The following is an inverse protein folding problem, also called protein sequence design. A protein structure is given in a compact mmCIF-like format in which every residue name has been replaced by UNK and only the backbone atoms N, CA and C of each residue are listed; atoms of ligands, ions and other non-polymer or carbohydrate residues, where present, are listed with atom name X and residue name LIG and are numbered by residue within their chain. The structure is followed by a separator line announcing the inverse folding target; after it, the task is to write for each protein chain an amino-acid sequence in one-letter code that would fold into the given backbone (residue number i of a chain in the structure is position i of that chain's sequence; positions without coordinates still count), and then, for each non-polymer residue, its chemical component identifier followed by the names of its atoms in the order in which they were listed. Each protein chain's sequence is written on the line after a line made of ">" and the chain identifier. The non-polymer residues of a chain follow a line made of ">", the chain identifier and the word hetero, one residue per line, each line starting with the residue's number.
data_IF_924377989462
#
_entry.id   IF_924377989462
#
_cell.length_a   1.000
_cell.length_b   1.000
_cell.length_c   1.000
_cell.angle_alpha   90.00
_cell.angle_beta   90.00
_cell.angle_gamma   90.00
#
_symmetry.space_group_name_H-M   'P 1'
#
loop_
_entity.id
_entity.type
_entity.pdbx_description
1 polymer ?
#
# COMPACT_ATOMS: atom_id res chain seq x y z
N UNK A 1 7.52 1.87 23.06
CA UNK A 1 6.29 1.17 23.21
C UNK A 1 5.96 0.30 22.24
N UNK A 2 5.62 -0.99 21.95
CA UNK A 2 5.15 -1.83 21.39
C UNK A 2 3.88 -1.67 20.38
N UNK A 3 4.26 -1.07 19.22
CA UNK A 3 3.04 -1.00 18.61
C UNK A 3 2.31 -1.96 17.71
N UNK A 4 1.17 -2.14 17.05
CA UNK A 4 1.44 -3.14 16.47
C UNK A 4 1.86 -3.67 14.89
N UNK A 5 2.44 -2.59 14.56
CA UNK A 5 3.54 -2.36 13.79
C UNK A 5 4.23 -3.14 13.64
N UNK A 6 5.45 -2.51 15.09
CA UNK A 6 6.45 -3.02 15.59
C UNK A 6 6.33 -4.51 16.02
N UNK A 7 5.27 -4.85 16.82
CA UNK A 7 5.28 -6.21 16.60
C UNK A 7 4.95 -7.17 15.74
N UNK A 8 4.43 -6.85 14.44
CA UNK A 8 4.47 -7.55 13.27
C UNK A 8 5.45 -7.30 12.87
N UNK A 9 6.59 -6.64 12.48
CA UNK A 9 8.00 -6.58 12.51
C UNK A 9 8.84 -7.67 13.38
N UNK A 10 8.68 -7.66 14.30
CA UNK A 10 9.12 -8.68 15.31
C UNK A 10 8.98 -10.44 15.15
N UNK A 11 7.53 -10.10 14.94
CA UNK A 11 6.82 -11.44 14.46
C UNK A 11 7.49 -12.55 13.40
N UNK A 12 7.58 -11.32 12.11
CA UNK A 12 8.12 -11.22 11.03
C UNK A 12 9.79 -11.83 11.25
N UNK A 13 10.80 -11.27 12.15
CA UNK A 13 12.01 -11.33 11.61
C UNK A 13 12.21 -12.77 12.78
N UNK A 14 11.54 -12.96 13.78
CA UNK A 14 11.59 -14.46 14.62
C UNK A 14 11.12 -15.44 13.52
N UNK A 15 9.95 -15.03 12.87
CA UNK A 15 9.97 -16.11 11.90
C UNK A 15 10.83 -17.00 10.68
N UNK A 16 11.59 -15.25 9.99
CA UNK A 16 12.52 -15.87 9.59
C UNK A 16 14.05 -16.53 9.51
N UNK A 17 13.67 -16.08 11.26
CA UNK A 17 15.06 -17.10 11.97
C UNK A 17 14.59 -18.08 12.14
N UNK A 18 13.35 -18.37 12.82
CA UNK A 18 12.87 -19.98 12.60
C UNK A 18 13.09 -20.46 11.86
N UNK A 19 12.65 -20.05 10.25
CA UNK A 19 12.59 -20.71 8.99
C UNK A 19 14.64 -21.35 8.33
N UNK A 20 15.07 -19.82 8.72
CA UNK A 20 16.91 -20.16 8.31
C UNK A 20 17.20 -21.20 9.49
N UNK A 21 17.22 -21.63 10.64
CA UNK A 21 17.84 -22.23 12.02
C UNK A 21 17.36 -23.65 11.56
N UNK A 22 15.67 -23.73 10.67
CA UNK A 22 14.97 -25.01 10.58
C UNK A 22 15.43 -25.53 9.27
N UNK A 23 16.03 -24.48 8.07
CA UNK A 23 16.36 -25.08 6.67
C UNK A 23 17.70 -25.38 6.99
N UNK A 24 18.43 -24.39 7.93
CA UNK A 24 20.30 -25.06 7.91
C UNK A 24 20.35 -26.11 8.92
N UNK A 25 19.51 -27.16 9.61
CA UNK A 25 19.22 -28.14 10.49
C UNK A 25 18.90 -29.32 9.55
N UNK A 26 17.72 -29.26 8.38
CA UNK A 26 17.44 -29.78 7.14
C UNK A 26 18.72 -29.80 6.20
N UNK A 27 19.41 -28.79 5.88
CA UNK A 27 20.41 -29.35 4.92
C UNK A 27 21.78 -29.80 5.66
N UNK A 28 22.11 -29.84 6.62
CA UNK A 28 23.47 -30.93 7.72
C UNK A 28 22.57 -32.16 7.42
N UNK A 29 21.19 -32.85 7.97
CA UNK A 29 20.56 -33.96 7.82
C UNK A 29 20.82 -34.21 6.37
N UNK A 30 20.56 -33.67 5.47
CA UNK A 30 20.38 -34.13 3.75
C UNK A 30 22.00 -34.35 3.90
N UNK A 31 22.81 -33.24 4.26
CA UNK A 31 24.59 -33.94 3.63
C UNK A 31 24.80 -35.18 4.81
N UNK A 32 24.61 -35.18 5.77
CA UNK A 32 24.52 -36.17 6.07
C UNK A 32 23.72 -37.75 5.26
N UNK A 33 22.72 -37.54 5.11
CA UNK A 33 22.24 -38.71 4.25
C UNK A 33 22.70 -38.82 2.56
N UNK A 34 23.15 -37.75 1.96
CA UNK A 34 23.81 -37.83 1.13
C UNK A 34 25.31 -38.40 0.82
N UNK A 35 25.93 -38.17 1.62
CA UNK A 35 27.27 -38.74 1.98
C UNK A 35 26.87 -40.50 2.41
N UNK A 36 25.70 -40.85 2.79
CA UNK A 36 25.73 -42.34 2.84
C UNK A 36 25.23 -43.21 1.79
N UNK A 37 24.40 -41.90 0.63
CA UNK A 37 24.17 -42.78 -0.29
C UNK A 37 25.24 -42.45 -1.31
N UNK A 38 25.98 -41.73 -1.47
CA UNK A 38 27.27 -41.77 -1.89
C UNK A 38 28.20 -43.26 -2.01
N UNK A 39 28.07 -43.23 -0.67
CA UNK A 39 29.16 -44.58 -0.16
C UNK A 39 28.44 -45.62 -0.98
N UNK A 40 26.85 -45.93 -0.76
CA UNK A 40 26.16 -46.92 -1.27
C UNK A 40 26.15 -47.26 -2.42
N UNK A 41 26.45 -46.17 -3.53
CA UNK A 41 26.86 -46.14 -4.81
C UNK A 41 28.20 -46.66 -5.26
N UNK A 42 29.10 -46.34 -4.39
CA UNK A 42 30.32 -46.13 -4.94
C UNK A 42 30.53 -47.79 -4.28
N UNK A 43 29.99 -48.33 -3.25
CA UNK A 43 29.70 -49.68 -2.77
C UNK A 43 29.38 -50.40 -4.19
N UNK A 44 28.13 -50.47 -4.70
CA UNK A 44 27.16 -50.79 -5.68
C UNK A 44 28.02 -50.89 -6.84
N UNK A 45 28.57 -49.79 -7.14
CA UNK A 45 29.43 -49.72 -8.65
C UNK A 45 30.99 -50.99 -8.46
N UNK A 46 30.93 -50.67 -7.66
CA UNK A 46 32.41 -51.51 -7.20
C UNK A 46 31.95 -53.03 -7.16
N UNK A 47 30.74 -53.43 -6.71
CA UNK A 47 30.33 -54.73 -6.08
C UNK A 47 30.21 -55.33 -8.03
N UNK A 48 29.46 -54.39 -8.80
CA UNK A 48 29.18 -54.39 -9.93
C UNK A 48 30.09 -55.04 -11.09
N UNK A 49 31.39 -53.72 -10.65
CA UNK A 49 32.66 -54.41 -11.65
C UNK A 49 33.10 -55.29 -11.11
N UNK A 50 33.74 -56.08 -9.74
CA UNK A 50 34.08 -57.50 -9.35
C UNK A 50 33.19 -58.76 -10.01
N UNK A 51 32.08 -58.21 -9.71
CA UNK A 51 31.22 -59.10 -10.88
C UNK A 51 31.84 -59.22 -12.03
N UNK A 52 31.64 -57.99 -12.77
CA UNK A 52 32.04 -58.17 -13.82
C UNK A 52 33.54 -58.24 -14.43
N UNK A 53 34.48 -58.51 -13.44
CA UNK A 53 35.88 -59.04 -13.98
C UNK A 53 35.63 -60.47 -13.82
N UNK A 54 34.91 -61.23 -12.45
CA UNK A 54 34.38 -62.63 -12.24
C UNK A 54 33.95 -63.34 -13.90
N UNK A 55 33.09 -62.82 -13.91
CA UNK A 55 32.55 -62.93 -15.45
C UNK A 55 33.58 -62.96 -16.78
N UNK A 56 34.25 -62.06 -16.80
CA UNK A 56 35.31 -62.19 -17.71
C UNK A 56 36.41 -63.09 -17.46
N UNK A 57 36.61 -63.06 -16.39
CA UNK A 57 37.56 -64.57 -16.04
C UNK A 57 37.13 -65.77 -16.46
N UNK A 58 35.70 -65.96 -15.97
CA UNK A 58 34.66 -67.25 -16.03
C UNK A 58 35.05 -67.45 -18.07
N UNK A 59 34.54 -66.40 -18.58
CA UNK A 59 34.88 -66.95 -20.54
C UNK A 59 36.25 -67.14 -20.62
N UNK A 60 37.39 -66.40 -20.06
CA UNK A 60 38.51 -66.78 -20.83
C UNK A 60 38.84 -68.14 -20.34
N UNK A 61 38.54 -68.20 -18.82
CA UNK A 61 38.90 -70.05 -18.44
C UNK A 61 37.91 -71.02 -19.42
N UNK A 62 36.55 -70.71 -20.06
CA UNK A 62 35.77 -71.57 -20.66
C UNK A 62 36.07 -71.44 -22.12
N UNK A 63 37.20 -70.31 -22.55
CA UNK A 63 37.35 -70.47 -24.26
C UNK A 63 38.93 -71.47 -24.03
N UNK A 64 39.44 -71.71 -22.83
CA UNK A 64 40.72 -72.50 -22.82
C UNK A 64 40.66 -74.28 -22.30
N UNK A 65 39.41 -74.20 -22.31
CA UNK A 65 38.77 -75.69 -21.71
C UNK A 65 39.20 -76.70 -22.93
N UNK A 66 40.12 -77.74 -22.14
CA UNK A 66 40.47 -78.56 -23.50
C UNK A 66 39.65 -79.66 -23.40
N UNK A 67 38.46 -80.31 -22.76
CA UNK A 67 37.49 -81.33 -22.53
C UNK A 67 36.38 -80.75 -22.26
N UNK A 68 35.01 -81.36 -22.83
CA UNK A 68 33.76 -80.33 -22.83
C UNK A 68 33.06 -80.87 -21.25
N UNK A 69 33.95 -82.37 -20.67
CA UNK A 69 33.26 -81.84 -19.43
C UNK A 69 33.69 -81.21 -18.30
N UNK A 70 34.86 -80.35 -18.61
CA UNK A 70 35.28 -79.15 -17.57
C UNK A 70 34.73 -77.90 -17.75
N UNK A 71 34.54 -77.66 -19.52
CA UNK A 71 33.66 -76.25 -19.85
C UNK A 71 31.90 -76.97 -19.01
N UNK A 72 31.31 -77.64 -19.34
CA UNK A 72 29.92 -77.93 -18.69
C UNK A 72 30.12 -77.15 -17.17
N UNK A 73 31.12 -77.75 -16.34
CA UNK A 73 31.08 -76.77 -15.14
C UNK A 73 31.47 -75.19 -14.97
N UNK A 74 32.10 -74.84 -16.14
CA UNK A 74 32.38 -73.50 -16.21
C UNK A 74 30.95 -72.65 -16.25
N UNK A 75 30.07 -73.35 -17.25
CA UNK A 75 28.89 -72.53 -18.38
C UNK A 75 27.82 -72.69 -16.86
N UNK A 76 27.80 -73.25 -16.36
CA UNK A 76 26.98 -73.65 -15.24
C UNK A 76 27.73 -71.95 -14.25
N UNK A 77 28.93 -72.10 -13.86
CA UNK A 77 29.44 -70.75 -13.09
C UNK A 77 29.16 -69.56 -14.19
N UNK A 78 29.09 -69.47 -15.25
CA UNK A 78 29.02 -68.50 -16.13
C UNK A 78 27.48 -67.77 -16.30
N UNK A 79 26.35 -68.69 -15.76
CA UNK A 79 24.75 -69.08 -16.04
C UNK A 79 24.67 -68.05 -14.66
N UNK A 80 25.17 -68.73 -13.32
CA UNK A 80 24.89 -68.16 -12.01
C UNK A 80 25.56 -66.43 -12.00
N UNK A 81 26.74 -66.88 -12.81
CA UNK A 81 27.30 -65.26 -12.60
C UNK A 81 26.69 -64.29 -13.68
N UNK A 82 26.06 -64.58 -14.41
CA UNK A 82 25.31 -63.51 -15.57
C UNK A 82 23.78 -62.85 -14.98
N UNK A 83 23.67 -64.05 -13.93
CA UNK A 83 22.24 -63.73 -12.67
C UNK A 83 23.13 -62.60 -11.66
N UNK A 84 23.79 -63.32 -11.32
CA UNK A 84 24.80 -61.93 -10.38
C UNK A 84 24.76 -60.82 -10.93
N UNK A 85 25.31 -60.95 -12.12
CA UNK A 85 25.42 -59.52 -12.95
C UNK A 85 24.25 -58.23 -12.56
N UNK A 86 23.16 -59.49 -13.47
CA UNK A 86 21.66 -58.70 -13.29
C UNK A 86 20.98 -58.17 -12.08
N UNK A 87 21.60 -58.57 -10.85
CA UNK A 87 21.19 -58.50 -9.57
C UNK A 87 22.06 -56.96 -9.13
N UNK A 88 23.51 -57.18 -9.70
CA UNK A 88 24.64 -56.13 -9.42
C UNK A 88 24.42 -54.47 -10.29
N UNK A 89 24.12 -54.46 -11.54
CA UNK A 89 23.36 -53.95 -12.64
C UNK A 89 22.17 -53.28 -11.85
N UNK A 90 21.05 -53.97 -11.54
CA UNK A 90 19.21 -53.13 -10.76
C UNK A 90 20.26 -52.77 -9.52
N UNK A 91 20.69 -53.28 -8.67
CA UNK A 91 21.58 -52.52 -7.57
C UNK A 91 22.08 -51.12 -7.81
N UNK A 92 23.12 -51.21 -8.56
CA UNK A 92 24.29 -49.89 -8.91
C UNK A 92 23.24 -48.97 -9.64
N UNK A 93 22.02 -49.16 -10.58
CA UNK A 93 20.99 -48.46 -11.02
C UNK A 93 20.07 -47.57 -9.98
N UNK A 94 19.72 -48.67 -8.46
CA UNK A 94 18.90 -48.13 -7.37
C UNK A 94 19.04 -46.81 -6.82
N UNK A 95 20.90 -47.56 -6.41
CA UNK A 95 21.76 -46.77 -6.16
C UNK A 95 22.12 -45.12 -6.35
N UNK A 96 21.97 -45.03 -7.80
CA UNK A 96 22.50 -44.60 -8.41
C UNK A 96 21.47 -42.97 -8.90
N UNK A 97 19.88 -43.78 -8.86
CA UNK A 97 18.97 -43.15 -8.27
C UNK A 97 18.51 -42.38 -7.44
N UNK A 98 19.06 -43.36 -6.20
CA UNK A 98 18.93 -42.67 -4.89
C UNK A 98 19.77 -41.49 -4.62
N UNK A 99 21.33 -41.38 -5.17
CA UNK A 99 22.08 -40.51 -5.12
C UNK A 99 21.58 -38.99 -5.57
N UNK A 100 21.20 -39.26 -6.94
CA UNK A 100 20.44 -38.31 -7.65
C UNK A 100 19.40 -37.73 -7.11
N UNK A 101 18.30 -38.07 -6.49
CA UNK A 101 17.59 -37.73 -5.35
C UNK A 101 17.62 -37.29 -4.53
N UNK A 102 19.13 -37.24 -3.74
CA UNK A 102 19.42 -36.77 -2.80
C UNK A 102 19.75 -35.50 -2.73
N UNK A 103 20.87 -35.64 -4.28
CA UNK A 103 21.83 -34.46 -4.80
C UNK A 103 20.70 -33.39 -5.36
N UNK A 104 19.60 -33.11 -5.68
CA UNK A 104 18.43 -32.47 -5.63
C UNK A 104 17.61 -32.09 -4.96
N UNK A 105 17.28 -32.69 -3.47
CA UNK A 105 16.74 -32.58 -2.29
C UNK A 105 17.48 -31.73 -1.50
N UNK A 106 19.01 -31.51 -1.75
CA UNK A 106 20.21 -31.02 -1.15
C UNK A 106 19.55 -29.32 -1.72
N UNK A 107 19.73 -29.79 -3.36
CA UNK A 107 19.81 -28.30 -3.85
C UNK A 107 18.63 -27.93 -3.74
N UNK A 108 17.34 -28.28 -3.14
CA UNK A 108 16.03 -27.40 -2.89
C UNK A 108 16.00 -27.33 -1.87
N UNK A 109 16.42 -27.70 -1.03
CA UNK A 109 16.82 -27.02 0.61
C UNK A 109 17.51 -25.81 0.34
N UNK A 110 19.21 -25.87 0.00
CA UNK A 110 20.12 -25.22 -0.51
C UNK A 110 18.94 -23.57 -1.30
N UNK A 111 18.51 -23.93 -1.66
CA UNK A 111 17.47 -22.79 -2.41
C UNK A 111 16.53 -22.37 -1.31
N UNK A 112 16.02 -22.88 -0.89
CA UNK A 112 14.94 -22.51 0.02
C UNK A 112 15.71 -21.57 0.85
N UNK A 113 16.72 -22.21 1.60
CA UNK A 113 17.73 -21.31 2.39
C UNK A 113 18.40 -20.22 2.01
N UNK A 114 18.60 -20.19 1.07
CA UNK A 114 18.86 -18.06 0.61
C UNK A 114 17.75 -17.47 0.64
N UNK A 115 16.94 -17.98 -0.19
CA UNK A 115 15.62 -17.30 -0.39
C UNK A 115 15.15 -16.78 1.36
N UNK A 116 15.00 -17.81 2.22
CA UNK A 116 15.01 -17.38 3.99
C UNK A 116 15.71 -16.32 4.36
N UNK A 117 16.88 -16.78 3.92
CA UNK A 117 18.03 -15.36 4.00
C UNK A 117 17.63 -13.93 3.58
N UNK A 118 17.37 -13.89 2.15
CA UNK A 118 17.17 -12.61 1.79
C UNK A 118 16.08 -12.09 2.08
N UNK A 119 14.85 -12.95 3.02
CA UNK A 119 13.82 -12.80 3.65
C UNK A 119 14.02 -11.63 5.39
N UNK A 120 14.98 -12.47 5.86
CA UNK A 120 15.60 -11.93 7.11
C UNK A 120 16.18 -10.60 6.77
N UNK A 121 16.95 -10.37 5.96
CA UNK A 121 17.72 -8.90 5.70
C UNK A 121 16.63 -8.33 5.73
N UNK A 122 15.66 -8.23 4.17
CA UNK A 122 14.23 -7.66 4.45
C UNK A 122 13.15 -7.01 5.08
N UNK A 123 12.82 -8.02 6.67
CA UNK A 123 12.31 -8.18 7.56
C UNK A 123 13.19 -7.28 8.17
N UNK A 124 14.54 -7.34 8.62
CA UNK A 124 15.52 -6.62 9.92
C UNK A 124 15.36 -5.18 9.23
N UNK A 125 15.56 -4.81 7.59
CA UNK A 125 15.92 -3.16 7.38
C UNK A 125 14.17 -2.55 7.40
N UNK A 126 13.07 -3.28 7.30
CA UNK A 126 12.06 -3.05 7.28
C UNK A 126 11.49 -2.61 8.89
N UNK A 127 12.23 -3.51 9.96
CA UNK A 127 11.93 -3.48 11.12
C UNK A 127 12.56 -2.02 11.18
N UNK A 128 13.54 -1.80 11.68
CA UNK A 128 14.74 -0.55 11.58
C UNK A 128 14.34 0.74 10.63
N UNK A 129 12.67 0.82 9.43
CA UNK A 129 11.95 1.86 9.52
C UNK A 129 10.92 2.05 10.01
N UNK A 130 10.23 0.69 10.19
CA UNK A 130 9.27 0.66 10.95
C UNK A 130 8.93 1.50 12.65
N UNK A 131 9.51 1.24 13.25
CA UNK A 131 10.35 1.51 14.62
C UNK A 131 10.68 2.87 14.75
N UNK A 132 10.96 3.50 13.46
CA UNK A 132 11.29 4.95 13.79
C UNK A 132 10.20 5.51 13.67
N UNK A 133 9.23 5.11 12.39
CA UNK A 133 8.29 5.61 12.05
C UNK A 133 6.82 5.64 13.43
N UNK A 134 6.82 3.94 14.13
CA UNK A 134 6.06 4.27 15.13
C UNK A 134 6.74 4.81 16.65
N UNK A 135 7.43 5.16 16.74
CA UNK A 135 8.65 6.18 17.61
C UNK A 135 8.21 7.28 17.79
N UNK A 136 8.02 8.01 16.29
CA UNK A 136 7.78 9.39 15.96
C UNK A 136 6.14 9.16 16.15
N UNK A 137 5.68 8.24 15.52
CA UNK A 137 3.87 8.12 15.96
C UNK A 137 3.51 8.55 17.27
N UNK A 138 4.20 8.00 18.10
CA UNK A 138 4.02 7.42 19.96
C UNK A 138 4.61 9.21 20.21
N UNK A 139 5.48 9.79 20.05
CA UNK A 139 5.52 10.88 20.08
C UNK A 139 4.43 12.01 19.45
N UNK A 140 4.29 12.25 18.32
CA UNK A 140 3.18 13.12 18.33
C UNK A 140 2.10 13.01 18.73
N UNK A 141 1.25 11.44 19.31
CA UNK A 141 0.30 11.12 19.50
C UNK A 141 0.04 11.90 21.43
N UNK A 142 1.45 11.81 21.61
CA UNK A 142 1.59 12.01 23.41
C UNK A 142 1.79 14.03 23.04
N UNK A 143 2.52 14.22 21.96
CA UNK A 143 2.20 15.62 21.68
C UNK A 143 0.83 16.19 21.71
N UNK A 144 -0.11 15.43 21.10
CA UNK A 144 -1.61 15.72 20.54
C UNK A 144 -2.64 15.95 21.41
N UNK A 145 -1.99 14.90 22.23
CA UNK A 145 -3.14 14.66 23.50
C UNK A 145 -1.98 15.45 24.94
N UNK A 146 -1.28 16.32 24.21
CA UNK A 146 -0.60 17.34 25.42
C UNK A 146 -1.36 18.53 26.12
N UNK A 147 -1.20 19.23 27.21
CA UNK A 147 -2.55 19.93 27.36
C UNK A 147 -2.46 21.26 26.70
N UNK A 148 -1.07 21.68 25.94
CA UNK A 148 -1.21 22.99 24.59
C UNK A 148 -2.17 22.57 23.92
N UNK A 149 -2.57 21.82 23.03
CA UNK A 149 -2.84 21.03 22.11
C UNK A 149 -4.48 20.81 22.79
N UNK A 150 -4.67 20.53 23.18
CA UNK A 150 -5.84 20.55 24.34
C UNK A 150 -6.30 21.88 24.45
N UNK A 151 -5.89 22.83 24.84
CA UNK A 151 -6.28 24.40 25.39
C UNK A 151 -6.37 25.19 23.31
N UNK A 152 -5.55 24.98 22.81
CA UNK A 152 -5.96 25.39 21.36
C UNK A 152 -6.87 24.70 20.76
N UNK A 153 -7.44 23.49 20.97
CA UNK A 153 -8.17 23.09 20.10
C UNK A 153 -9.82 23.27 20.82
N UNK A 154 -9.78 23.35 21.91
CA UNK A 154 -10.74 23.74 23.12
C UNK A 154 -11.10 25.10 23.27
N UNK A 155 -10.35 25.95 23.11
CA UNK A 155 -9.86 27.19 22.83
C UNK A 155 -11.02 28.09 21.31
N UNK A 156 -11.05 27.14 20.32
CA UNK A 156 -11.08 27.42 18.85
C UNK A 156 -12.57 27.53 18.75
N UNK A 157 -13.16 26.87 19.69
CA UNK A 157 -15.13 27.07 19.33
C UNK A 157 -15.42 28.73 20.11
N UNK A 158 -14.64 28.80 21.67
CA UNK A 158 -15.00 29.77 22.29
C UNK A 158 -14.50 30.65 21.41
N UNK A 159 -13.37 30.72 21.01
CA UNK A 159 -12.91 31.99 20.01
C UNK A 159 -13.56 32.51 19.47
N UNK A 160 -14.21 31.99 18.22
CA UNK A 160 -15.42 32.46 17.51
C UNK A 160 -16.53 33.27 18.01
N UNK A 161 -17.06 33.09 19.50
CA UNK A 161 -18.02 33.78 20.11
C UNK A 161 -17.73 34.61 20.92
N UNK A 162 -15.62 34.90 21.12
CA UNK A 162 -14.95 35.54 22.03
C UNK A 162 -14.99 37.30 21.47
N UNK A 163 -14.79 38.07 22.57
CA UNK A 163 -14.72 39.90 21.93
C UNK A 163 -13.50 40.03 20.94
N UNK A 164 -12.26 39.28 20.75
CA UNK A 164 -11.37 39.11 19.98
C UNK A 164 -12.06 38.97 18.71
N UNK A 165 -12.68 37.88 18.08
CA UNK A 165 -13.05 38.08 17.15
C UNK A 165 -14.62 38.70 16.74
N UNK A 166 -15.41 38.78 17.86
CA UNK A 166 -16.79 39.26 17.46
C UNK A 166 -16.04 41.50 17.26
N UNK A 167 -15.45 41.44 17.52
CA UNK A 167 -15.16 43.37 17.75
C UNK A 167 -14.31 43.60 16.33
N UNK A 168 -13.68 42.19 16.04
CA UNK A 168 -12.69 42.71 14.62
C UNK A 168 -13.71 42.13 13.36
N UNK A 169 -14.87 41.44 13.62
CA UNK A 169 -16.22 41.19 12.28
C UNK A 169 -16.91 42.87 13.07
N UNK A 170 -17.01 43.25 13.65
CA UNK A 170 -18.10 44.13 13.79
C UNK A 170 -17.39 46.03 13.45
N UNK A 171 -15.94 45.51 13.52
CA UNK A 171 -15.16 46.65 12.86
C UNK A 171 -15.41 46.87 11.29
N UNK A 172 -14.94 45.50 10.78
CA UNK A 172 -15.35 45.22 9.38
C UNK A 172 -16.65 45.48 8.82
N UNK A 173 -17.53 45.05 9.26
CA UNK A 173 -19.22 44.99 9.42
C UNK A 173 -19.56 46.39 9.20
N UNK A 174 -19.03 47.20 10.29
CA UNK A 174 -19.21 48.83 10.11
C UNK A 174 -18.67 49.65 8.92
N UNK A 175 -17.35 48.89 8.92
CA UNK A 175 -16.49 50.08 7.76
C UNK A 175 -17.08 49.24 6.15
N UNK A 176 -17.06 48.57 5.86
CA UNK A 176 -17.48 47.53 4.81
C UNK A 176 -18.91 47.57 4.47
N UNK A 177 -19.73 47.11 5.69
CA UNK A 177 -21.03 46.62 5.11
C UNK A 177 -21.19 44.92 5.49
N UNK A 178 -21.99 44.53 6.30
CA UNK A 178 -22.36 43.05 6.42
C UNK A 178 -22.20 41.86 5.48
N UNK A 179 -23.31 42.15 4.49
CA UNK A 179 -23.17 41.23 3.26
C UNK A 179 -22.26 41.31 2.41
N UNK A 180 -21.20 42.26 2.58
CA UNK A 180 -19.69 42.31 1.59
C UNK A 180 -18.64 41.27 2.38
N UNK A 181 -18.62 41.77 3.67
CA UNK A 181 -17.43 40.30 4.40
C UNK A 181 -18.50 39.18 4.42
N UNK A 182 -19.74 39.04 4.22
CA UNK A 182 -20.14 37.81 4.49
C UNK A 182 -19.35 37.09 2.97
N UNK A 183 -19.86 37.74 1.93
CA UNK A 183 -19.43 37.10 0.56
C UNK A 183 -17.95 37.29 0.48
N UNK A 184 -16.95 37.69 1.53
CA UNK A 184 -15.77 37.81 1.72
C UNK A 184 -14.99 36.39 2.54
N UNK A 185 -16.07 36.12 3.45
CA UNK A 185 -15.70 34.65 3.98
C UNK A 185 -16.38 33.41 2.92
N UNK A 186 -17.35 33.88 2.10
CA UNK A 186 -17.64 33.05 1.38
C UNK A 186 -16.95 32.56 0.29
N UNK A 187 -15.82 33.40 -0.25
CA UNK A 187 -15.11 33.36 -1.69
C UNK A 187 -13.43 32.32 -1.00
N UNK A 188 -13.44 32.72 0.48
CA UNK A 188 -12.46 32.28 1.24
C UNK A 188 -12.44 30.72 1.60
N UNK A 189 -13.80 30.13 2.15
CA UNK A 189 -14.28 28.88 2.35
C UNK A 189 -14.23 28.05 0.24
N UNK A 190 -14.53 29.02 -0.75
CA UNK A 190 -14.82 28.44 -1.57
C UNK A 190 -13.28 28.09 -2.16
N UNK A 191 -12.13 28.88 -2.24
CA UNK A 191 -10.92 28.77 -2.38
C UNK A 191 -10.50 27.37 -2.08
N UNK A 192 -10.53 27.13 -0.44
CA UNK A 192 -9.95 26.31 0.47
C UNK A 192 -10.62 24.95 -0.07
N UNK A 193 -11.79 24.76 -0.83
CA UNK A 193 -12.79 24.01 -1.14
C UNK A 193 -12.16 23.13 -2.35
N UNK A 194 -11.63 24.00 -3.63
CA UNK A 194 -11.10 23.92 -4.73
C UNK A 194 -10.20 23.34 -4.85
N UNK A 195 -9.02 23.48 -3.90
CA UNK A 195 -7.69 22.66 -3.96
C UNK A 195 -7.89 21.46 -2.77
N UNK A 196 -9.25 21.32 -2.28
CA UNK A 196 -9.33 20.14 -1.70
C UNK A 196 -10.09 19.24 -2.67
N UNK A 197 -10.90 19.49 -3.51
CA UNK A 197 -11.42 18.67 -4.88
C UNK A 197 -10.41 17.90 -5.74
N UNK A 198 -8.87 18.88 -5.75
CA UNK A 198 -8.55 18.52 -6.85
C UNK A 198 -7.63 16.73 -6.21
N UNK A 199 -7.43 17.17 -4.92
CA UNK A 199 -6.26 15.95 -3.80
C UNK A 199 -7.46 14.50 -3.87
N UNK A 200 -8.99 15.21 -3.48
CA UNK A 200 -9.67 14.21 -3.90
C UNK A 200 -9.96 13.58 -4.50
N UNK A 201 -10.32 13.73 -5.73
CA UNK A 201 -9.93 13.03 -7.44
C UNK A 201 -9.27 12.54 -7.45
N UNK A 202 -8.06 12.66 -7.06
CA UNK A 202 -6.63 11.85 -7.54
C UNK A 202 -6.73 10.48 -6.03
N UNK A 203 -7.47 10.68 -5.01
CA UNK A 203 -7.26 9.90 -3.73
C UNK A 203 -8.36 8.86 -4.30
N UNK A 204 -9.54 9.45 -4.56
CA UNK A 204 -10.89 8.49 -5.37
C UNK A 204 -10.22 7.55 -6.01
N UNK A 205 -9.23 8.60 -7.14
CA UNK A 205 -8.96 7.55 -8.38
C UNK A 205 -7.96 6.19 -7.91
N UNK A 206 -6.52 6.36 -6.50
CA UNK A 206 -5.92 6.06 -6.34
C UNK A 206 -7.15 4.67 -5.80
N UNK A 207 -7.78 4.70 -4.93
CA UNK A 207 -7.94 3.56 -3.97
C UNK A 207 -9.21 3.00 -4.87
N UNK A 208 -9.87 3.61 -5.88
CA UNK A 208 -10.58 2.67 -6.95
C UNK A 208 -9.54 1.42 -7.50
N UNK A 209 -8.11 2.09 -8.10
CA UNK A 209 -6.90 1.27 -8.77
C UNK A 209 -6.67 0.14 -7.38
N UNK A 210 -6.24 0.79 -6.63
CA UNK A 210 -5.93 -0.75 -5.53
C UNK A 210 -7.27 -1.70 -4.95
N UNK A 211 -8.32 -1.03 -5.22
CA UNK A 211 -9.78 -2.08 -5.11
C UNK A 211 -9.73 -2.82 -6.14
N UNK A 212 -9.57 -2.40 -7.58
CA UNK A 212 -9.17 -3.17 -8.57
C UNK A 212 -7.78 -4.51 -8.45
N UNK A 213 -7.03 -4.26 -7.77
CA UNK A 213 -5.93 -5.03 -7.42
C UNK A 213 -6.16 -6.42 -6.44
N UNK A 214 -6.69 -5.61 -5.32
CA UNK A 214 -7.50 -6.71 -4.33
C UNK A 214 -8.05 -7.76 -4.56
N UNK A 215 -9.04 -7.19 -5.32
CA UNK A 215 -10.12 -8.15 -6.40
C UNK A 215 -9.69 -9.06 -7.55
N UNK A 216 -8.34 -8.78 -7.82
CA UNK A 216 -7.63 -9.76 -8.95
C UNK A 216 -6.66 -10.67 -7.93
N UNK A 217 -7.06 -10.64 -6.49
CA UNK A 217 -6.31 -11.13 -5.44
C UNK A 217 -4.80 -11.15 -5.86
N UNK A 218 -4.35 -9.62 -6.44
CA UNK A 218 -2.88 -8.91 -5.59
C UNK A 218 -2.93 -8.27 -4.75
N UNK A 219 -2.21 -9.22 -3.52
CA UNK A 219 -2.62 -8.46 -2.29
C UNK A 219 -1.65 -7.08 -2.07
N UNK A 220 -0.99 -6.56 -2.89
CA UNK A 220 -0.33 -5.18 -2.87
C UNK A 220 -1.58 -4.12 -2.48
N UNK A 221 -2.42 -4.47 -3.19
CA UNK A 221 -3.32 -3.54 -3.25
C UNK A 221 -4.27 -3.02 -1.90
N UNK A 222 -4.30 -4.01 -1.11
CA UNK A 222 -4.80 -3.69 0.08
C UNK A 222 -3.86 -3.19 1.09
N UNK A 223 -2.08 -3.73 0.46
CA UNK A 223 -1.23 -3.18 1.35
C UNK A 223 -1.14 -1.56 0.77
N UNK A 224 -1.36 -1.43 0.01
CA UNK A 224 -0.98 0.47 -0.59
C UNK A 224 -2.06 0.80 -0.15
N UNK A 225 -3.54 0.70 -0.07
CA UNK A 225 -4.35 1.14 0.12
C UNK A 225 -4.46 1.69 1.86
N UNK A 226 -4.05 0.60 2.88
CA UNK A 226 -3.62 0.51 4.40
C UNK A 226 -2.66 1.62 4.56
N UNK A 227 -1.75 1.54 3.80
CA UNK A 227 -0.73 2.28 3.85
C UNK A 227 -0.62 3.75 3.60
N UNK A 228 -1.21 4.14 2.61
CA UNK A 228 -2.01 5.52 2.24
C UNK A 228 -2.99 6.08 3.34
N UNK A 229 -3.74 5.22 3.46
CA UNK A 229 -4.54 5.74 5.26
C UNK A 229 -4.01 6.01 6.40
N UNK A 230 -2.98 5.16 6.75
CA UNK A 230 -2.03 5.00 7.73
C UNK A 230 -1.43 6.36 7.75
N UNK A 231 -0.37 6.60 6.56
CA UNK A 231 0.59 7.94 6.63
C UNK A 231 -0.10 9.09 6.54
N UNK A 232 -1.41 8.67 6.12
CA UNK A 232 -2.60 10.30 5.44
C UNK A 232 -3.05 10.54 7.42
N UNK A 233 -3.61 9.54 8.02
CA UNK A 233 -3.93 9.60 9.50
C UNK A 233 -2.47 10.39 10.52
N UNK A 234 -1.35 9.28 10.09
CA UNK A 234 -0.20 10.40 10.72
C UNK A 234 0.02 11.65 10.34
N UNK A 235 -0.10 11.90 8.93
CA UNK A 235 0.26 13.28 8.69
C UNK A 235 -0.99 14.40 8.93
N UNK A 236 -2.46 14.26 9.46
CA UNK A 236 -3.25 14.67 9.80
C UNK A 236 -2.88 14.82 11.67
N UNK A 237 -2.77 14.13 12.16
CA UNK A 237 -1.82 13.92 13.37
C UNK A 237 -0.34 14.90 14.06
N UNK A 238 0.27 14.65 13.24
CA UNK A 238 1.69 15.36 13.10
C UNK A 238 1.04 17.03 12.76
N UNK A 239 0.18 17.38 12.16
CA UNK A 239 -0.18 18.90 11.60
C UNK A 239 -0.60 19.33 12.99
N UNK A 240 -1.36 18.66 13.76
CA UNK A 240 -2.31 19.12 14.44
C UNK A 240 -0.84 18.73 16.20
N UNK A 241 -0.50 17.92 16.45
CA UNK A 241 0.71 18.16 17.10
C UNK A 241 1.55 19.18 17.09
N UNK A 242 2.19 19.48 15.70
CA UNK A 242 3.31 20.69 15.59
C UNK A 242 2.59 22.03 15.71
N UNK A 243 1.68 21.95 14.75
CA UNK A 243 1.30 23.31 14.04
C UNK A 243 -0.61 23.53 15.15
N UNK A 244 -1.36 23.09 15.75
CA UNK A 244 -2.13 23.80 16.77
C UNK A 244 -2.16 24.57 17.22
N UNK A 245 -0.95 24.65 18.26
CA UNK A 245 -1.00 25.73 19.52
C UNK A 245 -0.93 27.02 18.39
N UNK A 246 0.15 26.75 17.66
CA UNK A 246 1.12 27.89 17.05
C UNK A 246 -0.14 28.90 15.74
N UNK A 247 -0.70 28.05 15.07
CA UNK A 247 -2.05 28.33 14.90
C UNK A 247 -2.94 28.95 14.87
N UNK A 248 -3.55 28.35 16.30
CA UNK A 248 -4.29 29.02 17.15
C UNK A 248 -3.60 30.26 18.17
N UNK A 249 -2.68 30.69 18.09
CA UNK A 249 -1.77 31.53 18.98
C UNK A 249 -2.13 33.00 17.53
N UNK A 250 -1.30 32.82 16.34
CA UNK A 250 -1.24 33.44 15.09
C UNK A 250 -2.78 34.02 14.68
N UNK A 251 -4.08 32.78 15.10
CA UNK A 251 -5.19 33.28 14.49
C UNK A 251 -5.82 34.34 15.62
N UNK A 252 -5.50 34.19 17.02
CA UNK A 252 -5.99 35.21 18.36
C UNK A 252 -4.99 36.71 17.63
N UNK A 253 -3.43 36.52 17.59
CA UNK A 253 -2.81 37.90 17.34
C UNK A 253 -3.33 38.33 16.15
N UNK A 254 -3.81 37.39 14.70
CA UNK A 254 -4.62 38.26 13.54
C UNK A 254 -5.92 39.27 14.08
N UNK A 255 -6.60 38.57 14.70
CA UNK A 255 -7.92 38.88 15.09
C UNK A 255 -7.48 40.53 16.27
N UNK A 256 -6.35 40.58 17.20
CA UNK A 256 -6.33 41.50 18.13
C UNK A 256 -5.48 42.78 16.81
N UNK A 257 -5.13 42.44 16.08
CA UNK A 257 -3.94 43.02 15.09
C UNK A 257 -5.11 43.98 14.48
N UNK A 258 -6.21 43.62 13.97
CA UNK A 258 -7.40 43.99 12.93
C UNK A 258 -7.98 45.31 14.03
N UNK A 259 -8.30 44.85 15.51
CA UNK A 259 -8.64 46.42 15.97
C UNK A 259 -7.76 47.85 16.17
N UNK A 260 -6.34 47.28 16.04
CA UNK A 260 -5.25 48.53 16.10
C UNK A 260 -5.12 49.03 14.64
N UNK A 261 -5.35 48.02 13.60
CA UNK A 261 -5.52 48.34 12.25
C UNK A 261 -6.05 50.08 11.99
N UNK A 262 -5.10 50.41 11.25
CA UNK A 262 -5.75 52.10 10.02
C UNK A 262 -6.99 51.92 9.64
N UNK A 263 -7.67 53.18 10.17
CA UNK A 263 -8.67 53.39 9.52
C UNK A 263 -8.84 53.86 8.31
N UNK A 264 -9.58 53.81 7.73
CA UNK A 264 -9.60 54.57 6.05
C UNK A 264 -9.82 55.99 6.43
N UNK A 265 -9.05 56.57 5.36
CA UNK A 265 -9.64 58.38 5.58
C UNK A 265 -11.16 58.23 5.04
N UNK A 266 -11.59 59.51 6.16
CA UNK A 266 -13.00 59.94 5.65
C UNK A 266 -13.59 59.90 3.65
N UNK A 267 -12.24 60.44 3.10
CA UNK A 267 -12.55 60.55 1.65
C UNK A 267 -12.45 59.09 0.76
N UNK A 268 -11.73 58.16 1.99
CA UNK A 268 -11.85 56.54 1.47
C UNK A 268 -13.18 55.94 1.71
N UNK A 269 -13.54 56.37 2.93
CA UNK A 269 -14.69 55.88 3.75
C UNK A 269 -16.27 56.11 2.98
N UNK A 270 -16.08 57.54 2.42
CA UNK A 270 -17.17 57.96 1.70
C UNK A 270 -17.36 57.79 0.20
N UNK A 271 -16.11 57.13 -0.13
CA UNK A 271 -16.25 56.62 -1.58
C UNK A 271 -17.00 54.83 -1.23
N UNK A 272 -16.16 54.40 -0.54
CA UNK A 272 -16.60 53.32 -0.52
C UNK A 272 -18.19 53.09 0.28
N UNK A 273 -19.00 53.68 0.65
CA UNK A 273 -20.03 54.25 0.81
C UNK A 273 -20.67 54.22 -0.34
N UNK A 274 -20.47 55.40 -0.93
CA UNK A 274 -21.39 55.53 -1.73
C UNK A 274 -21.53 54.78 -3.21
N UNK A 275 -20.85 53.35 -3.00
CA UNK A 275 -20.68 52.47 -3.50
C UNK A 275 -21.28 51.20 -3.05
N UNK A 276 -21.68 51.13 -1.89
CA UNK A 276 -22.17 49.65 -1.29
C UNK A 276 -23.27 49.29 -1.50
N UNK A 277 -24.54 50.13 -1.62
CA UNK A 277 -25.68 49.97 -2.24
C UNK A 277 -25.65 48.84 -3.24
N UNK A 278 -24.90 49.27 -4.51
CA UNK A 278 -25.00 48.39 -5.58
C UNK A 278 -23.82 47.02 -5.36
N UNK A 279 -22.90 47.39 -4.60
CA UNK A 279 -22.22 46.31 -4.51
C UNK A 279 -22.90 44.99 -3.43
N UNK A 280 -23.37 45.68 -2.85
CA UNK A 280 -24.44 44.18 -1.54
C UNK A 280 -25.36 43.60 -2.85
N UNK A 281 -25.76 43.80 -3.57
CA UNK A 281 -26.88 43.48 -4.85
C UNK A 281 -25.82 42.45 -5.05
N UNK A 282 -25.20 43.10 -6.04
CA UNK A 282 -24.08 42.07 -6.48
C UNK A 282 -23.48 40.92 -6.03
N UNK A 283 -23.08 41.20 -4.72
CA UNK A 283 -22.93 39.99 -3.51
C UNK A 283 -23.26 38.83 -3.54
N UNK A 284 -24.35 39.58 -3.19
CA UNK A 284 -26.11 38.59 -3.41
C UNK A 284 -26.28 37.45 -4.49
N UNK A 285 -25.85 38.12 -5.69
CA UNK A 285 -25.69 37.35 -6.92
C UNK A 285 -23.92 36.53 -6.81
N UNK A 286 -23.14 37.09 -6.32
CA UNK A 286 -22.01 36.06 -6.46
C UNK A 286 -22.13 34.81 -5.27
N UNK A 287 -22.75 35.30 -4.35
CA UNK A 287 -23.07 34.19 -3.09
C UNK A 287 -23.94 32.98 -4.28
N UNK A 288 -24.41 33.69 -4.71
CA UNK A 288 -25.82 32.44 -5.61
C UNK A 288 -24.73 31.28 -6.87
N UNK A 289 -23.47 32.24 -6.96
CA UNK A 289 -22.53 31.23 -8.07
C UNK A 289 -21.90 30.55 -7.22
N UNK A 290 -21.59 31.02 -6.05
CA UNK A 290 -20.38 30.18 -4.81
C UNK A 290 -21.70 28.78 -5.14
N UNK A 291 -22.38 29.07 -4.33
CA UNK A 291 -23.86 28.12 -4.31
C UNK A 291 -23.99 27.12 -5.33
N UNK A 292 -23.97 27.64 -6.16
CA UNK A 292 -24.35 26.94 -7.62
C UNK A 292 -22.51 25.87 -7.98
N UNK A 293 -21.60 26.65 -7.32
CA UNK A 293 -20.37 25.92 -7.67
C UNK A 293 -20.32 24.51 -7.25
N UNK A 294 -20.72 25.03 -5.83
CA UNK A 294 -20.37 23.73 -4.41
C UNK A 294 -21.57 22.56 -5.08
N UNK A 295 -22.76 22.95 -5.44
CA UNK A 295 -23.40 21.71 -6.33
C UNK A 295 -22.73 21.08 -7.25
N UNK A 296 -21.90 22.04 -8.01
CA UNK A 296 -21.51 21.54 -9.41
C UNK A 296 -20.40 20.56 -8.75
N UNK A 297 -19.25 20.97 -7.91
CA UNK A 297 -18.42 19.69 -7.42
C UNK A 297 -19.20 19.07 -6.90
N UNK A 298 -19.96 18.79 -5.92
CA UNK A 298 -21.16 17.52 -5.40
C UNK A 298 -21.59 16.74 -6.12
N UNK A 299 -22.17 16.90 -7.87
CA UNK A 299 -22.67 16.15 -8.78
C UNK A 299 -21.39 16.07 -9.37
N UNK A 300 -20.36 16.31 -9.54
CA UNK A 300 -19.12 15.65 -10.15
C UNK A 300 -18.37 14.56 -9.24
N UNK A 301 -18.59 15.04 -8.08
CA UNK A 301 -17.65 13.77 -7.26
C UNK A 301 -18.86 12.64 -7.26
N UNK A 302 -20.04 12.46 -7.26
CA UNK A 302 -20.83 11.42 -7.28
C UNK A 302 -21.15 10.59 -8.92
N UNK A 303 -20.53 11.31 -10.06
CA UNK A 303 -20.22 10.96 -11.03
C UNK A 303 -18.64 10.41 -11.56
N UNK A 304 -17.78 10.46 -10.81
CA UNK A 304 -16.48 10.46 -10.43
C UNK A 304 -16.50 9.04 -9.61
N UNK A 305 -17.00 8.83 -8.34
CA UNK A 305 -17.68 7.64 -7.72
C UNK A 305 -18.22 6.74 -8.35
N UNK A 306 -19.49 6.65 -9.25
CA UNK A 306 -19.76 6.15 -9.70
C UNK A 306 -19.05 5.62 -11.24
N UNK A 307 -18.59 6.33 -11.75
CA UNK A 307 -17.60 5.78 -12.65
C UNK A 307 -16.77 4.76 -12.79
N UNK A 308 -15.89 5.52 -11.66
CA UNK A 308 -14.46 4.83 -11.26
C UNK A 308 -15.39 3.09 -10.44
N UNK A 309 -16.25 3.43 -10.09
CA UNK A 309 -17.14 1.75 -10.06
C UNK A 309 -16.89 1.22 -10.93
N UNK A 310 -17.39 1.71 -12.05
CA UNK A 310 -17.71 0.88 -13.23
C UNK A 310 -17.33 0.23 -14.04
N UNK A 311 -15.42 1.25 -14.08
CA UNK A 311 -14.98 1.14 -15.01
C UNK A 311 -14.20 -0.34 -14.37
N UNK A 312 -14.20 -0.34 -13.31
CA UNK A 312 -13.78 -1.75 -12.71
C UNK A 312 -14.16 -2.50 -12.84
N UNK A 313 -15.37 -2.78 -13.37
CA UNK A 313 -16.40 -4.14 -13.83
C UNK A 313 -16.31 -3.97 -15.17
N UNK A 314 -15.86 -3.40 -16.18
CA UNK A 314 -16.11 -3.09 -17.75
C UNK A 314 -14.81 -2.21 -17.88
N UNK A 315 -13.75 -2.14 -18.22
CA UNK A 315 -12.51 -1.88 -18.54
C UNK A 315 -12.91 -0.82 -19.50
N UNK A 316 -13.52 -1.27 -20.76
CA UNK A 316 -14.01 -0.08 -21.62
C UNK A 316 -15.09 0.55 -21.65
N UNK A 317 -15.65 0.46 -20.17
CA UNK A 317 -17.01 1.56 -19.81
C UNK A 317 -16.30 2.90 -19.79
N UNK A 318 -17.21 3.82 -21.05
CA UNK A 318 -17.06 4.74 -21.09
C UNK A 318 -18.06 5.67 -20.07
N UNK A 319 -17.71 6.83 -19.23
CA UNK A 319 -18.81 7.41 -18.41
C UNK A 319 -19.32 8.20 -19.07
N UNK A 320 -19.01 8.83 -20.65
CA UNK A 320 -19.92 9.89 -21.27
C UNK A 320 -20.60 9.51 -22.26
N UNK A 321 -20.87 7.75 -22.59
CA UNK A 321 -21.85 7.42 -22.97
C UNK A 321 -22.90 6.53 -22.39
N UNK A 322 -22.11 5.35 -21.41
CA UNK A 322 -22.78 4.63 -20.42
C UNK A 322 -24.52 4.94 -20.00
N UNK A 323 -25.78 4.39 -20.18
CA UNK A 323 -26.88 4.59 -19.45
C UNK A 323 -26.39 4.51 -18.25
N UNK A 324 -25.72 3.60 -17.89
CA UNK A 324 -25.55 3.38 -16.21
C UNK A 324 -24.92 4.76 -15.37
N UNK A 325 -23.96 5.54 -16.22
CA UNK A 325 -24.23 6.91 -15.12
C UNK A 325 -24.82 8.36 -15.65
N UNK A 326 -25.86 8.03 -16.22
CA UNK A 326 -27.07 8.67 -17.21
C UNK A 326 -27.15 9.61 -15.85
N UNK A 327 -27.88 9.02 -14.68
CA UNK A 327 -28.87 10.26 -13.59
C UNK A 327 -27.68 10.78 -13.29
N UNK A 328 -26.14 10.30 -12.76
CA UNK A 328 -25.49 11.16 -12.45
C UNK A 328 -25.07 12.23 -13.68
N UNK A 329 -24.65 12.11 -14.82
CA UNK A 329 -24.66 13.12 -15.78
C UNK A 329 -25.42 14.11 -15.83
N UNK A 330 -26.71 13.89 -15.99
CA UNK A 330 -27.87 14.76 -15.77
C UNK A 330 -27.57 15.72 -14.48
N UNK A 331 -27.34 15.11 -13.74
CA UNK A 331 -27.75 15.93 -12.72
C UNK A 331 -26.17 16.91 -12.32
N UNK A 332 -24.90 16.55 -13.38
CA UNK A 332 -23.90 17.51 -13.36
C UNK A 332 -24.08 18.26 -14.34
N UNK A 333 -24.65 17.93 -15.78
CA UNK A 333 -25.17 18.69 -16.49
C UNK A 333 -26.26 20.15 -15.64
N UNK A 334 -26.97 19.71 -15.27
CA UNK A 334 -28.40 20.54 -14.46
C UNK A 334 -27.65 21.48 -13.61
N UNK A 335 -26.38 20.89 -12.65
CA UNK A 335 -25.62 22.07 -12.01
C UNK A 335 -24.55 22.63 -13.14
N UNK A 336 -23.88 22.49 -13.78
CA UNK A 336 -23.27 23.42 -14.99
C UNK A 336 -24.52 24.53 -15.76
N UNK A 337 -25.76 24.21 -16.06
CA UNK A 337 -26.60 24.66 -16.16
C UNK A 337 -27.08 26.44 -15.46
N UNK A 338 -27.23 25.71 -14.24
CA UNK A 338 -27.21 26.22 -12.68
C UNK A 338 -26.29 27.29 -12.66
N UNK A 339 -24.76 27.00 -12.83
CA UNK A 339 -23.96 28.08 -12.35
C UNK A 339 -23.85 29.12 -13.36
N UNK A 340 -24.14 28.35 -14.81
CA UNK A 340 -24.24 29.26 -15.60
C UNK A 340 -25.20 30.65 -15.86
N UNK A 341 -26.32 29.97 -15.21
CA UNK A 341 -27.43 31.10 -15.36
C UNK A 341 -26.48 31.87 -13.84
N UNK A 342 -26.45 31.80 -13.28
CA UNK A 342 -25.61 32.17 -11.79
C UNK A 342 -24.54 33.16 -12.27
N UNK A 343 -23.80 32.80 -13.29
CA UNK A 343 -22.66 33.95 -13.63
C UNK A 343 -23.30 35.03 -14.54
N UNK A 344 -24.19 34.64 -15.22
CA UNK A 344 -24.93 35.85 -16.05
C UNK A 344 -25.86 36.47 -15.82
N UNK A 345 -26.23 35.77 -14.51
CA UNK A 345 -27.10 36.87 -13.37
C UNK A 345 -26.05 38.10 -12.82
N UNK A 346 -24.84 37.38 -12.84
CA UNK A 346 -23.51 37.87 -11.78
C UNK A 346 -22.95 39.51 -12.77
N UNK A 347 -22.75 38.53 -13.72
CA UNK A 347 -22.56 39.56 -15.27
C UNK A 347 -22.84 40.86 -15.00
N UNK A 348 -24.04 41.33 -15.35
CA UNK A 348 -25.04 42.52 -15.01
C UNK A 348 -24.50 43.52 -14.09
N UNK A 349 -23.77 43.19 -13.00
CA UNK A 349 -24.03 43.74 -11.39
C UNK A 349 -22.37 43.85 -10.98
N UNK A 350 -21.36 42.48 -11.98
CA UNK A 350 -19.83 42.86 -11.44
C UNK A 350 -19.40 43.66 -11.59
N UNK A 351 -19.53 44.82 -12.40
CA UNK A 351 -18.69 45.73 -12.31
C UNK A 351 -19.02 46.91 -10.93
N UNK A 352 -20.10 46.81 -10.71
CA UNK A 352 -20.58 47.73 -9.05
C UNK A 352 -19.82 47.11 -8.02
N UNK A 353 -19.51 45.30 -8.37
CA UNK A 353 -18.56 44.90 -7.37
C UNK A 353 -17.33 45.32 -7.56
N UNK A 354 -16.55 45.21 -8.27
CA UNK A 354 -15.55 45.68 -8.88
C UNK A 354 -14.77 47.32 -8.60
N UNK A 355 -15.88 48.18 -8.90
CA UNK A 355 -15.66 49.50 -8.47
C UNK A 355 -15.49 49.19 -6.97
N UNK A 356 -16.34 49.03 -6.54
CA UNK A 356 -16.42 48.95 -4.59
C UNK A 356 -15.00 48.44 -4.47
N UNK A 357 -14.59 47.11 -4.45
CA UNK A 357 -13.38 46.33 -3.59
C UNK A 357 -12.22 47.60 -4.48
N UNK A 358 -12.25 48.18 -5.82
CA UNK A 358 -11.21 48.89 -5.81
C UNK A 358 -10.92 50.05 -4.93
N UNK A 359 -12.13 50.61 -4.81
CA UNK A 359 -11.96 51.77 -3.82
C UNK A 359 -11.90 51.24 -2.29
N UNK A 360 -11.57 50.17 -2.04
CA UNK A 360 -11.19 49.49 -0.69
C UNK A 360 -9.68 49.64 -0.29
N UNK A 361 -9.23 50.79 0.67
CA UNK A 361 -8.07 50.87 0.58
C UNK A 361 -6.97 49.63 0.95
N UNK A 362 -5.93 49.21 0.43
CA UNK A 362 -5.23 47.93 0.73
C UNK A 362 -4.62 48.10 2.31
N UNK A 363 -4.85 49.04 3.06
CA UNK A 363 -4.57 48.53 4.74
C UNK A 363 -5.74 47.89 5.09
N UNK A 364 -6.81 47.84 4.56
CA UNK A 364 -7.87 47.43 5.10
C UNK A 364 -8.17 46.29 4.35
N UNK A 365 -8.12 45.67 3.13
CA UNK A 365 -7.99 44.48 2.28
C UNK A 365 -6.83 43.48 3.17
N UNK A 366 -5.91 43.98 3.71
CA UNK A 366 -4.98 43.35 4.74
C UNK A 366 -5.75 43.06 5.70
N UNK A 367 -6.54 43.84 6.50
CA UNK A 367 -7.39 43.62 7.52
C UNK A 367 -8.55 42.27 7.43
N UNK A 368 -8.80 42.45 5.98
CA UNK A 368 -9.94 41.14 5.67
C UNK A 368 -9.13 39.91 5.69
N UNK A 369 -8.14 40.09 4.99
CA UNK A 369 -7.16 38.83 4.42
C UNK A 369 -6.75 38.08 5.83
N UNK A 370 -6.20 38.94 6.85
CA UNK A 370 -5.75 38.55 8.48
C UNK A 370 -7.23 37.85 8.95
N UNK A 371 -8.44 38.51 9.02
CA UNK A 371 -9.68 37.93 9.38
C UNK A 371 -9.90 36.95 8.62
N UNK A 372 -10.28 36.65 7.49
CA UNK A 372 -10.18 35.53 6.88
C UNK A 372 -9.87 34.09 6.98
N UNK A 373 -7.98 34.54 6.89
CA UNK A 373 -7.37 33.27 7.81
C UNK A 373 -7.53 33.26 9.30
N UNK A 374 -7.58 33.83 10.36
CA UNK A 374 -7.87 33.39 11.29
C UNK A 374 -9.58 33.39 11.62
N UNK A 375 -10.70 33.01 11.03
CA UNK A 375 -11.29 32.53 10.94
C UNK A 375 -11.74 30.83 10.63
N UNK A 376 -11.03 30.69 8.92
CA UNK A 376 -10.88 29.64 8.77
C UNK A 376 -9.82 28.47 9.94
N UNK A 377 -8.79 29.39 10.21
CA UNK A 377 -7.98 28.57 11.27
C UNK A 377 -8.82 27.92 12.31
N UNK A 378 -9.44 29.11 12.95
CA UNK A 378 -10.39 28.91 14.22
C UNK A 378 -11.86 27.49 13.80
N UNK A 379 -12.13 27.93 13.04
CA UNK A 379 -13.39 26.55 12.28
C UNK A 379 -12.20 25.58 11.91
N UNK A 380 -11.81 25.27 11.26
CA UNK A 380 -10.72 24.11 11.31
C UNK A 380 -10.06 23.69 12.37
N UNK A 381 -9.76 24.27 13.46
CA UNK A 381 -9.44 23.47 14.87
C UNK A 381 -10.69 23.11 15.32
N UNK A 382 -11.86 24.03 15.36
CA UNK A 382 -12.95 23.81 16.08
C UNK A 382 -13.88 22.13 15.37
N UNK A 383 -13.53 21.93 14.53
CA UNK A 383 -13.80 20.58 13.67
C UNK A 383 -12.83 19.81 13.83
N UNK A 384 -11.35 20.03 14.37
CA UNK A 384 -10.61 18.80 14.64
C UNK A 384 -10.27 18.14 16.11
N UNK A 385 -10.88 16.90 16.16
CA UNK A 385 -11.03 16.22 17.45
C UNK A 385 -9.78 14.65 17.40
N UNK A 386 -8.68 15.51 18.14
CA UNK A 386 -7.72 14.20 18.89
C UNK A 386 -8.22 13.11 18.99
N UNK A 387 -9.04 13.15 20.06
CA UNK A 387 -9.68 11.56 20.15
C UNK A 387 -9.50 11.02 18.89
N UNK A 388 -10.40 11.17 17.77
CA UNK A 388 -11.08 10.86 17.02
C UNK A 388 -9.46 10.48 15.66
N UNK A 389 -8.59 11.40 15.58
CA UNK A 389 -7.22 11.17 14.98
C UNK A 389 -6.75 10.05 15.51
N UNK A 390 -6.65 10.03 17.19
CA UNK A 390 -5.55 9.06 17.80
C UNK A 390 -6.81 7.49 17.15
N UNK A 391 -7.86 7.54 16.99
CA UNK A 391 -8.02 6.07 16.94
C UNK A 391 -8.03 5.95 15.84
N UNK A 392 -8.56 6.79 14.39
CA UNK A 392 -7.89 6.56 13.24
C UNK A 392 -6.38 6.32 12.71
N UNK A 393 -5.88 6.65 13.66
CA UNK A 393 -4.10 6.32 13.33
C UNK A 393 -4.03 4.46 13.64
N UNK A 394 -4.64 4.28 15.19
CA UNK A 394 -4.86 3.24 15.55
C UNK A 394 -5.15 2.35 14.45
N UNK A 395 -6.19 2.67 14.00
CA UNK A 395 -7.43 1.64 13.03
C UNK A 395 -6.81 1.43 12.12
N UNK A 396 -5.97 2.85 11.46
CA UNK A 396 -5.20 2.68 10.06
C UNK A 396 -3.68 1.79 10.43
N UNK A 397 -3.58 1.61 11.62
CA UNK A 397 -2.28 1.06 11.45
C UNK A 397 -2.64 -0.40 11.94
N UNK A 398 -3.69 -1.03 12.53
CA UNK A 398 -3.95 -2.09 12.45
C UNK A 398 -4.85 -2.88 10.88
N UNK A 399 -5.53 -1.99 10.43
CA UNK A 399 -5.09 -2.44 9.38
C UNK A 399 -4.38 -2.64 8.19
N UNK A 400 -3.43 -1.97 8.71
CA UNK A 400 -2.24 -1.87 7.72
C UNK A 400 -1.72 -3.38 7.95
N UNK A 401 -1.49 -3.64 9.34
CA UNK A 401 -0.85 -5.03 10.04
C UNK A 401 -1.69 -5.93 9.53
N UNK A 402 -2.73 -5.98 9.06
CA UNK A 402 -3.63 -7.19 8.97
C UNK A 402 -3.30 -7.19 7.28
N UNK A 403 -3.29 -6.37 6.74
CA UNK A 403 -2.89 -6.30 5.07
C UNK A 403 -1.87 -7.03 4.67
N UNK A 404 -0.36 -6.65 5.78
CA UNK A 404 1.08 -6.92 5.77
C UNK A 404 1.02 -8.33 6.24
N UNK A 405 0.21 -8.56 6.76
CA UNK A 405 0.11 -10.25 7.57
C UNK A 405 -0.55 -11.34 6.21
N UNK A 406 -1.58 -10.46 5.37
CA UNK A 406 -2.50 -11.39 4.91
C UNK A 406 -1.43 -11.48 3.38
N UNK A 407 -0.38 -10.33 3.10
CA UNK A 407 0.33 -10.30 2.17
C UNK A 407 2.00 -11.31 2.21
N UNK A 408 2.63 -11.47 3.30
CA UNK A 408 3.49 -11.91 3.63
C UNK A 408 2.66 -13.03 3.81
N UNK A 409 1.32 -13.60 3.75
CA UNK A 409 1.20 -15.20 3.75
C UNK A 409 0.99 -15.57 2.81
N UNK A 410 0.55 -14.68 1.47
CA UNK A 410 0.39 -15.15 -0.06
C UNK A 410 1.52 -15.54 -0.62
N UNK A 411 2.59 -14.68 -0.29
CA UNK A 411 3.87 -14.81 -0.61
C UNK A 411 4.47 -16.18 -0.23
N UNK A 412 4.56 -16.28 1.20
CA UNK A 412 5.11 -17.71 1.65
C UNK A 412 4.40 -19.08 1.08
N UNK A 413 3.05 -18.84 0.87
CA UNK A 413 2.42 -20.12 -0.06
C UNK A 413 3.08 -19.73 -1.61
N UNK A 414 3.25 -18.92 -2.06
CA UNK A 414 3.74 -18.78 -3.55
C UNK A 414 4.69 -19.29 -3.72
N UNK A 415 6.05 -19.14 -2.98
CA UNK A 415 7.29 -19.39 -2.86
C UNK A 415 7.44 -20.75 -3.03
N UNK A 416 6.60 -21.46 -1.24
CA UNK A 416 5.81 -23.06 -1.55
C UNK A 416 5.81 -23.41 -2.71
N UNK A 417 4.55 -22.96 -3.20
CA UNK A 417 4.18 -23.41 -4.48
C UNK A 417 5.12 -23.83 -5.76
N UNK A 418 5.37 -22.78 -5.68
CA UNK A 418 6.96 -23.05 -6.79
C UNK A 418 7.92 -23.60 -6.43
N UNK A 419 8.95 -23.73 -5.33
CA UNK A 419 9.67 -24.77 -5.15
C UNK A 419 9.24 -26.18 -5.14
N UNK A 420 8.31 -26.50 -4.91
CA UNK A 420 6.91 -28.01 -5.19
C UNK A 420 6.79 -28.50 -6.95
N UNK A 421 6.52 -27.13 -7.23
CA UNK A 421 6.88 -27.45 -8.73
C UNK A 421 7.92 -27.72 -9.71
N UNK A 422 9.00 -27.02 -9.03
CA UNK A 422 10.26 -26.99 -9.47
C UNK A 422 10.72 -28.85 -9.47
N UNK A 423 10.24 -28.40 -7.43
CA UNK A 423 10.80 -30.10 -7.30
C UNK A 423 10.59 -31.69 -7.92
N UNK A 424 9.06 -31.14 -8.30
CA UNK A 424 8.10 -32.06 -9.14
C UNK A 424 8.80 -32.90 -10.48
N UNK A 425 8.86 -31.34 -11.28
CA UNK A 425 8.98 -31.01 -12.43
C UNK A 425 10.91 -31.68 -12.44
N UNK A 426 11.86 -31.49 -11.34
CA UNK A 426 13.08 -32.36 -11.44
C UNK A 426 12.56 -33.45 -11.38
N UNK A 427 12.00 -34.39 -10.47
CA UNK A 427 11.78 -35.55 -10.31
C UNK A 427 10.98 -36.28 -11.74
N UNK A 428 10.29 -35.56 -12.50
CA UNK A 428 9.82 -36.16 -13.65
C UNK A 428 11.17 -36.17 -14.91
N UNK A 429 11.68 -35.31 -14.91
CA UNK A 429 12.89 -35.35 -15.79
C UNK A 429 14.06 -36.38 -15.53
N UNK A 430 14.22 -36.69 -14.46
CA UNK A 430 15.04 -37.51 -14.06
C UNK A 430 14.46 -38.74 -14.35
N UNK A 431 13.01 -38.90 -14.40
CA UNK A 431 12.46 -40.07 -14.59
C UNK A 431 12.13 -40.21 -16.17
N UNK A 432 11.87 -39.68 -16.43
CA UNK A 432 12.31 -39.96 -18.46
C UNK A 432 13.69 -39.88 -18.73
N UNK A 433 14.94 -39.38 -18.15
CA UNK A 433 16.18 -39.72 -18.48
C UNK A 433 16.39 -40.79 -18.45
N UNK A 434 15.92 -42.12 -17.44
CA UNK A 434 16.39 -43.71 -17.79
C UNK A 434 14.94 -44.83 -17.89
N UNK A 435 14.16 -44.17 -18.21
CA UNK A 435 13.07 -44.48 -18.67
C UNK A 435 13.29 -45.84 -19.59
N UNK A 436 14.01 -45.45 -20.39
CA UNK A 436 14.40 -46.78 -21.44
C UNK A 436 15.25 -47.90 -20.46
N UNK A 437 15.98 -47.47 -19.81
CA UNK A 437 16.65 -48.44 -18.67
C UNK A 437 15.60 -49.32 -17.48
N UNK A 438 14.92 -48.31 -17.32
CA UNK A 438 14.03 -48.64 -16.10
C UNK A 438 13.01 -49.91 -16.96
N UNK A 439 12.48 -49.37 -18.68
CA UNK A 439 11.39 -50.62 -18.78
C UNK A 439 12.43 -51.46 -19.47
N UNK A 440 13.29 -51.42 -19.63
CA UNK A 440 14.21 -52.91 -20.12
C UNK A 440 14.71 -53.42 -18.81
N UNK A 441 15.01 -53.18 -17.73
CA UNK A 441 15.10 -53.22 -16.50
C UNK A 441 13.51 -54.36 -15.53
N UNK A 442 12.35 -54.25 -15.93
CA UNK A 442 11.04 -54.20 -15.75
C UNK A 442 10.78 -55.37 -16.70
N UNK A 443 11.20 -55.60 -18.13
CA UNK A 443 10.63 -56.31 -18.93
C UNK A 443 11.78 -57.57 -18.85
N UNK A 444 12.86 -57.63 -18.29
CA UNK A 444 13.68 -58.59 -17.70
C UNK A 444 13.30 -59.27 -16.10
N UNK A 445 12.49 -58.78 -15.64
CA UNK A 445 11.62 -59.09 -14.25
C UNK A 445 13.09 -58.57 -12.98
N UNK A 446 13.76 -57.63 -13.58
CA UNK A 446 14.64 -56.98 -12.14
C UNK A 446 14.10 -56.09 -11.39
N UNK A 447 12.74 -56.20 -10.88
CA UNK A 447 11.82 -55.47 -10.12
C UNK A 447 12.21 -55.08 -8.62
#
# INVERSE_FOLDING_TARGET
>A
MTTPLTEFADENKYKATETVKNLTARLATCDAELAKTETAAADATTALAGVAADEADIRRRLALAPLPADADSLVEQLAAKLIERQYAVATAGHTADALGAKERERDAIAQALDGARRTLETAAETMTSVQKDADRAGEWLATAQGRSVGDALGGAAPALAAAPYTEARNRLDSLLGEALVDLFLARGREAGQRDAEIADGLDRARRARWKSLVERGDPSGAVLSARHAYDAAVAALRAVAEGAPLRFEAALSRLAAIRGGADPTPAEQDRMNSLRETAETAASREQAVLTAADNLREARMRLDDKALGKIREDPAFDPGTSPQVAKERAAVATAQEELFTREQELAGDRRALDMWEAAIPDALKEQVLAFLTADATLRELTGTHVHQLVTAVTRKCDALVDALKAAARTAAVSERLAAEVTARAGKADAWRAVAAARRAALVRGEA
#
